data_IF_124199862497
#
_entry.id   IF_124199862497
#
_cell.length_a   1.000
_cell.length_b   1.000
_cell.length_c   1.000
_cell.angle_alpha   90.00
_cell.angle_beta   90.00
_cell.angle_gamma   90.00
#
_symmetry.space_group_name_H-M   'P 1'
#
loop_
_entity.id
_entity.type
_entity.pdbx_description
1 polymer ?
#
# COMPACT_ATOMS: atom_id res chain seq x y z
N UNK A 1 48.19 33.86 31.30
CA UNK A 1 47.25 32.60 31.22
C UNK A 1 47.79 31.30 30.11
N UNK A 2 47.80 30.26 30.79
CA UNK A 2 48.40 29.04 29.90
C UNK A 2 47.20 28.05 29.47
N UNK A 3 47.01 28.48 27.85
CA UNK A 3 45.94 27.89 26.70
C UNK A 3 46.06 26.26 26.97
N UNK A 4 45.32 25.34 27.28
CA UNK A 4 45.56 23.91 27.22
C UNK A 4 44.96 24.00 26.30
N UNK A 5 45.56 23.22 24.85
CA UNK A 5 45.35 22.89 23.47
C UNK A 5 44.52 21.03 23.99
N UNK A 6 43.66 20.79 24.52
CA UNK A 6 43.01 19.61 24.44
C UNK A 6 42.88 19.02 23.10
N UNK A 7 43.71 17.92 22.67
CA UNK A 7 44.08 17.04 20.95
C UNK A 7 43.08 16.12 21.76
N UNK A 8 41.86 15.54 20.66
CA UNK A 8 41.28 14.27 20.43
C UNK A 8 42.16 13.22 20.26
N UNK A 9 41.62 12.11 21.32
CA UNK A 9 42.99 10.83 20.86
C UNK A 9 42.44 10.00 20.01
N UNK A 10 42.96 9.40 19.13
CA UNK A 10 42.73 8.26 18.50
C UNK A 10 41.91 7.46 19.09
N UNK A 11 41.80 6.94 20.15
CA UNK A 11 40.88 5.83 20.53
C UNK A 11 39.87 6.71 21.31
N UNK A 12 39.35 7.78 21.65
CA UNK A 12 38.24 8.51 21.63
C UNK A 12 37.07 8.40 20.16
N UNK A 13 38.32 8.34 18.70
CA UNK A 13 37.46 8.44 17.98
C UNK A 13 37.14 7.38 17.39
N UNK A 14 37.80 6.11 17.67
CA UNK A 14 37.61 4.56 17.35
C UNK A 14 36.70 4.15 18.21
N UNK A 15 36.46 4.40 19.28
CA UNK A 15 35.05 4.07 20.51
C UNK A 15 34.13 4.82 19.92
N UNK A 16 33.93 6.11 19.13
CA UNK A 16 32.48 6.99 19.05
C UNK A 16 32.16 6.45 17.72
N UNK A 17 32.91 5.52 17.02
CA UNK A 17 32.73 5.29 15.53
C UNK A 17 31.83 3.34 15.70
N UNK A 18 32.39 3.03 16.38
CA UNK A 18 32.34 1.48 16.99
C UNK A 18 30.85 1.89 17.39
N UNK A 19 30.33 2.76 18.66
CA UNK A 19 29.18 3.01 18.93
C UNK A 19 27.87 3.74 17.96
N UNK A 20 28.91 4.22 17.29
CA UNK A 20 27.49 4.27 15.58
C UNK A 20 27.40 3.50 15.11
N UNK A 21 28.18 2.62 14.84
CA UNK A 21 27.99 1.36 14.30
C UNK A 21 27.09 0.75 14.59
N UNK A 22 27.10 0.43 15.99
CA UNK A 22 26.13 -0.46 16.68
C UNK A 22 24.77 0.06 17.05
N UNK A 23 24.63 1.74 17.25
CA UNK A 23 23.22 2.11 17.31
C UNK A 23 22.50 1.97 15.29
N UNK A 24 23.71 1.95 14.24
CA UNK A 24 22.73 2.47 13.12
C UNK A 24 22.39 1.48 12.76
N UNK A 25 22.71 0.54 12.66
CA UNK A 25 22.44 -1.55 12.46
C UNK A 25 21.25 -1.22 13.07
N UNK A 26 20.26 -0.93 14.21
CA UNK A 26 19.48 -1.07 14.52
C UNK A 26 18.13 -0.05 14.38
N UNK A 27 18.55 0.86 13.91
CA UNK A 27 17.72 1.88 13.42
C UNK A 27 17.14 1.49 12.23
N UNK A 28 18.36 0.53 11.56
CA UNK A 28 18.02 0.29 10.21
C UNK A 28 16.93 -0.45 9.97
N UNK A 29 16.84 -1.40 11.17
CA UNK A 29 15.71 -2.68 10.75
C UNK A 29 14.51 -1.88 11.12
N UNK A 30 14.45 -1.20 12.28
CA UNK A 30 13.14 -0.10 12.49
C UNK A 30 12.77 0.76 11.32
N UNK A 31 13.20 1.19 10.64
CA UNK A 31 13.04 2.15 9.81
C UNK A 31 12.82 1.68 8.29
N UNK A 32 12.73 0.40 7.99
CA UNK A 32 12.43 -0.34 6.96
C UNK A 32 10.92 -1.30 6.96
N UNK A 33 11.04 -1.42 8.70
CA UNK A 33 9.38 -1.67 8.72
C UNK A 33 8.70 -0.42 8.61
N UNK A 34 9.13 0.64 9.30
CA UNK A 34 8.35 1.50 8.98
C UNK A 34 7.91 2.24 7.88
N UNK A 35 8.75 2.50 7.15
CA UNK A 35 8.46 2.72 5.43
C UNK A 35 7.45 1.60 4.99
N UNK A 36 7.52 0.71 5.38
CA UNK A 36 6.64 -0.37 4.43
C UNK A 36 5.32 -0.03 5.23
N UNK A 37 5.28 -0.01 6.62
CA UNK A 37 3.33 0.09 7.01
C UNK A 37 2.92 2.05 6.39
N UNK A 38 3.99 2.99 5.81
CA UNK A 38 3.60 4.05 5.43
C UNK A 38 3.43 3.97 4.04
N UNK A 39 4.03 3.31 3.50
CA UNK A 39 3.40 2.49 2.14
C UNK A 39 1.82 1.56 1.82
N UNK A 40 1.89 1.10 3.26
CA UNK A 40 0.28 0.37 3.61
C UNK A 40 -0.39 1.24 4.00
N UNK A 41 -0.42 2.16 4.81
CA UNK A 41 -1.08 3.69 5.16
C UNK A 41 -1.50 3.98 3.95
N UNK A 42 -0.64 4.31 3.11
CA UNK A 42 -1.09 5.21 1.41
C UNK A 42 -2.05 4.21 0.69
N UNK A 43 -1.46 2.53 0.18
CA UNK A 43 -2.36 2.08 -0.20
C UNK A 43 -3.83 1.91 0.10
N UNK A 44 -3.88 1.86 1.58
CA UNK A 44 -4.75 1.61 2.01
C UNK A 44 -6.15 3.01 2.07
N UNK A 45 -5.75 4.15 2.21
CA UNK A 45 -6.45 5.29 1.51
C UNK A 45 -6.44 5.27 -0.04
N UNK A 46 -5.56 4.82 -0.43
CA UNK A 46 -6.16 5.16 -2.37
C UNK A 46 -7.51 4.09 -2.62
N UNK A 47 -7.30 2.64 -1.27
CA UNK A 47 -8.19 1.95 -2.15
C UNK A 47 -9.83 2.55 -1.36
N UNK A 48 -9.69 3.59 -0.45
CA UNK A 48 -10.81 4.34 0.12
C UNK A 48 -11.31 5.01 -0.72
N UNK A 49 -10.36 6.03 -1.16
CA UNK A 49 -10.48 6.96 -2.43
C UNK A 49 -11.11 6.36 -3.09
N UNK A 50 -10.62 5.53 -3.80
CA UNK A 50 -11.14 4.63 -4.84
C UNK A 50 -12.45 4.21 -5.40
N UNK A 51 -13.27 3.70 -4.06
CA UNK A 51 -14.28 3.45 -3.24
C UNK A 51 -15.35 5.05 -3.55
N UNK A 52 -14.73 5.91 -2.99
CA UNK A 52 -15.44 7.25 -3.35
C UNK A 52 -15.66 8.05 -4.81
N UNK A 53 -14.42 7.72 -5.54
CA UNK A 53 -14.58 7.49 -6.90
C UNK A 53 -15.70 6.74 -8.04
N UNK A 54 -15.81 4.87 -6.95
CA UNK A 54 -16.67 4.46 -7.46
C UNK A 54 -18.47 5.47 -7.52
N UNK A 55 -18.64 5.38 -5.91
CA UNK A 55 -19.64 5.94 -5.53
C UNK A 55 -20.32 6.85 -6.40
N UNK A 56 -19.39 8.30 -6.77
CA UNK A 56 -19.50 9.67 -7.41
C UNK A 56 -19.53 9.47 -8.63
N UNK A 57 -18.74 8.09 -9.39
CA UNK A 57 -18.84 8.03 -11.09
C UNK A 57 -20.49 7.10 -11.24
N UNK A 58 -21.19 6.72 -10.20
CA UNK A 58 -22.28 6.19 -10.33
C UNK A 58 -23.52 6.47 -11.58
N UNK A 59 -23.38 6.75 -12.73
CA UNK A 59 -24.67 7.00 -13.75
C UNK A 59 -25.22 6.17 -14.52
N UNK A 60 -24.40 4.95 -14.44
CA UNK A 60 -25.26 3.62 -14.46
C UNK A 60 -24.83 1.88 -14.19
N UNK A 61 -23.57 2.02 -14.31
CA UNK A 61 -22.41 0.56 -13.77
C UNK A 61 -21.38 0.80 -13.75
N UNK A 62 -21.15 0.18 -12.49
CA UNK A 62 -19.57 0.07 -11.75
C UNK A 62 -18.70 -0.45 -12.70
N UNK A 63 -18.87 -1.65 -13.49
CA UNK A 63 -18.23 -2.45 -14.10
C UNK A 63 -17.76 -1.32 -15.03
N UNK A 64 -18.09 -0.24 -15.16
CA UNK A 64 -18.11 1.01 -16.96
C UNK A 64 -16.90 1.89 -15.92
N UNK A 65 -16.76 1.83 -14.38
CA UNK A 65 -15.76 2.86 -13.63
C UNK A 65 -14.66 1.87 -13.75
N UNK A 66 -14.60 0.66 -13.61
CA UNK A 66 -13.53 -0.03 -13.14
C UNK A 66 -13.58 -1.08 -14.77
N UNK A 67 -12.64 -0.67 -15.80
CA UNK A 67 -12.46 -1.34 -17.56
C UNK A 67 -11.11 -2.74 -17.00
N UNK A 68 -11.25 -2.64 -16.25
CA UNK A 68 -10.59 -4.61 -15.72
C UNK A 68 -10.96 -5.07 -14.64
N UNK A 69 -12.30 -4.91 -14.61
CA UNK A 69 -13.28 -5.61 -13.71
C UNK A 69 -12.92 -7.41 -13.81
N UNK A 70 -12.56 -7.90 -12.79
CA UNK A 70 -12.03 -9.31 -13.58
C UNK A 70 -13.42 -9.77 -12.55
N UNK A 71 -14.14 -10.85 -13.64
CA UNK A 71 -15.23 -11.63 -13.31
C UNK A 71 -14.43 -12.97 -12.93
N UNK A 72 -13.89 -13.36 -11.80
CA UNK A 72 -13.58 -14.30 -10.77
C UNK A 72 -12.05 -14.23 -11.07
N UNK A 73 -11.15 -14.83 -10.06
CA UNK A 73 -10.27 -15.69 -9.43
C UNK A 73 -9.16 -15.63 -10.13
N UNK A 74 -8.26 -14.40 -10.80
CA UNK A 74 -7.62 -14.09 -11.39
C UNK A 74 -6.87 -13.30 -10.11
N UNK A 75 -5.51 -13.34 -9.67
CA UNK A 75 -4.55 -12.97 -8.45
C UNK A 75 -4.18 -12.04 -9.83
N UNK A 76 -4.64 -10.41 -9.98
CA UNK A 76 -3.74 -9.54 -9.96
C UNK A 76 -3.64 -8.31 -11.91
N UNK A 77 -4.42 -8.38 -12.24
CA UNK A 77 -5.05 -7.37 -13.10
C UNK A 77 -5.24 -5.99 -12.69
N UNK A 78 -4.24 -5.27 -12.49
CA UNK A 78 -4.66 -4.02 -11.81
C UNK A 78 -5.58 -3.40 -12.72
N UNK A 79 -6.82 -2.44 -12.04
CA UNK A 79 -7.37 -1.48 -12.94
C UNK A 79 -7.27 -0.55 -13.67
N UNK A 80 -7.11 -0.61 -14.71
CA UNK A 80 -7.07 0.58 -15.94
C UNK A 80 -8.15 1.69 -15.87
N UNK A 81 -7.71 2.72 -15.74
CA UNK A 81 -8.74 4.12 -15.72
C UNK A 81 -8.09 5.00 -16.71
N UNK A 82 -8.95 5.92 -17.51
CA UNK A 82 -8.95 6.60 -18.28
C UNK A 82 -7.75 7.68 -17.69
N UNK A 83 -6.81 7.98 -18.68
CA UNK A 83 -5.60 8.44 -18.48
C UNK A 83 -5.86 10.16 -18.30
N UNK A 84 -5.73 11.11 -17.29
CA UNK A 84 -6.01 12.18 -16.61
C UNK A 84 -7.05 11.82 -15.67
N UNK A 85 -8.12 10.76 -15.34
CA UNK A 85 -8.62 11.06 -14.38
C UNK A 85 -8.03 10.45 -13.13
N UNK A 86 -8.86 10.96 -11.63
CA UNK A 86 -8.33 10.79 -10.50
C UNK A 86 -8.10 9.61 -9.50
N UNK A 87 -8.83 8.73 -10.90
CA UNK A 87 -8.49 6.93 -10.32
C UNK A 87 -7.41 6.44 -11.23
N UNK A 88 -6.79 7.25 -12.07
CA UNK A 88 -5.40 6.67 -13.19
C UNK A 88 -4.29 7.51 -12.17
N UNK A 89 -4.55 8.54 -11.54
CA UNK A 89 -3.43 9.07 -10.35
C UNK A 89 -3.37 8.37 -8.98
N UNK A 90 -4.57 7.77 -8.65
CA UNK A 90 -3.93 6.29 -7.67
C UNK A 90 -3.63 5.49 -7.70
N UNK A 91 -4.01 4.72 -9.09
CA UNK A 91 -3.27 3.58 -9.48
C UNK A 91 -2.05 4.22 -9.64
N UNK A 92 -1.27 5.22 -10.27
CA UNK A 92 0.14 5.20 -10.68
C UNK A 92 0.26 5.90 -8.73
N UNK A 93 -0.07 6.06 -8.16
CA UNK A 93 0.66 6.49 -6.62
C UNK A 93 0.64 4.87 -5.73
N UNK A 94 -0.41 3.86 -6.15
CA UNK A 94 0.03 2.61 -5.26
C UNK A 94 0.93 1.81 -6.22
N UNK A 95 1.46 2.27 -7.51
CA UNK A 95 2.32 1.26 -8.51
C UNK A 95 3.42 2.07 -8.11
N UNK A 96 4.08 2.94 -7.97
CA UNK A 96 5.18 3.75 -7.39
C UNK A 96 5.35 3.05 -5.89
N UNK A 97 4.38 2.90 -5.45
CA UNK A 97 4.93 1.86 -4.09
C UNK A 97 4.93 0.38 -3.65
N UNK A 98 5.09 -0.05 -5.05
CA UNK A 98 5.29 -1.64 -5.05
C UNK A 98 4.53 -2.27 -4.87
N UNK A 99 2.97 -1.79 -5.10
CA UNK A 99 2.05 -2.69 -5.20
C UNK A 99 0.99 -2.38 -6.67
N UNK A 100 -0.14 -2.84 -5.94
CA UNK A 100 -1.21 -3.04 -7.30
C UNK A 100 -2.76 -2.76 -6.49
N UNK A 101 -3.43 -2.43 -7.18
CA UNK A 101 -5.37 -2.07 -6.91
C UNK A 101 -5.63 -2.86 -7.64
N UNK A 102 -6.62 -3.38 -7.86
CA UNK A 102 -8.00 -4.39 -8.18
C UNK A 102 -9.35 -4.33 -7.81
N UNK A 103 -10.38 -4.43 -8.59
CA UNK A 103 -11.79 -4.33 -8.29
C UNK A 103 -12.29 -5.74 -9.03
N UNK A 104 -12.89 -6.22 -8.08
CA UNK A 104 -14.06 -7.36 -8.19
C UNK A 104 -15.46 -6.47 -8.42
N UNK A 105 -16.09 -6.75 -9.53
CA UNK A 105 -17.56 -6.76 -9.80
C UNK A 105 -18.33 -7.85 -9.97
N UNK A 106 -19.84 -8.29 -9.54
CA UNK A 106 -20.26 -9.32 -9.87
C UNK A 106 -21.13 -9.17 -10.85
N UNK A 107 -21.88 -9.88 -11.49
CA UNK A 107 -22.53 -9.55 -12.64
C UNK A 107 -23.92 -8.80 -12.73
N UNK A 108 -24.01 -8.18 -11.45
CA UNK A 108 -24.77 -7.15 -11.50
C UNK A 108 -24.20 -5.61 -11.67
N UNK A 109 -24.96 -4.95 -11.86
CA UNK A 109 -24.35 -3.09 -12.36
C UNK A 109 -23.53 -2.81 -10.45
N UNK A 110 -24.20 -3.48 -9.92
CA UNK A 110 -24.55 -2.74 -8.44
C UNK A 110 -23.05 -2.85 -7.34
N UNK A 111 -22.59 -4.03 -7.58
CA UNK A 111 -21.83 -4.67 -5.99
C UNK A 111 -20.29 -4.69 -6.86
N UNK A 112 -19.43 -3.96 -5.82
CA UNK A 112 -17.92 -3.87 -6.27
C UNK A 112 -16.99 -4.01 -4.92
N UNK A 113 -16.35 -4.45 -4.79
CA UNK A 113 -14.79 -4.87 -3.79
C UNK A 113 -13.69 -4.35 -4.69
N UNK A 114 -12.90 -3.14 -3.81
CA UNK A 114 -11.87 -2.71 -4.24
C UNK A 114 -10.34 -3.42 -3.59
N UNK A 115 -9.92 -3.76 -4.14
CA UNK A 115 -8.78 -4.66 -3.11
C UNK A 115 -7.18 -4.14 -3.25
N UNK A 116 -6.54 -3.81 -2.08
CA UNK A 116 -4.97 -3.07 -2.61
C UNK A 116 -3.83 -4.20 -1.62
N UNK A 117 -3.14 -4.09 -2.89
CA UNK A 117 -2.02 -5.19 -2.22
C UNK A 117 -1.07 -4.89 -0.85
N UNK A 118 -1.04 -5.19 0.37
CA UNK A 118 -0.14 -5.22 1.17
C UNK A 118 1.03 -5.14 1.57
N UNK A 119 2.60 -4.59 1.52
CA UNK A 119 3.70 -4.45 1.14
C UNK A 119 4.10 -5.09 2.64
N UNK A 120 4.14 -4.77 3.82
CA UNK A 120 4.21 -5.26 5.04
C UNK A 120 4.68 -6.95 5.00
N UNK A 121 4.46 -7.73 4.54
CA UNK A 121 3.77 -9.16 5.19
C UNK A 121 4.75 -9.81 4.33
N UNK A 122 5.91 -9.48 3.43
CA UNK A 122 6.29 -10.46 2.98
C UNK A 122 5.90 -11.30 1.75
N UNK A 123 6.52 -12.42 2.34
CA UNK A 123 6.22 -13.66 1.04
C UNK A 123 4.32 -14.00 0.85
N UNK A 124 3.54 -13.89 1.91
CA UNK A 124 2.21 -13.59 1.85
C UNK A 124 1.22 -12.58 1.06
N UNK A 125 0.83 -12.93 0.44
CA UNK A 125 -0.01 -11.99 -0.30
C UNK A 125 -1.11 -11.76 0.08
N UNK A 126 -1.22 -10.70 1.19
CA UNK A 126 -2.19 -9.79 2.46
C UNK A 126 -2.64 -8.68 1.43
N UNK A 127 -4.21 -8.81 0.89
CA UNK A 127 -5.00 -7.32 0.78
C UNK A 127 -5.61 -6.78 1.50
N UNK A 128 -5.68 -5.28 1.51
CA UNK A 128 -6.80 -4.45 2.26
C UNK A 128 -8.04 -4.60 1.05
N UNK A 129 -9.10 -4.66 1.73
CA UNK A 129 -10.36 -4.62 0.72
C UNK A 129 -11.33 -3.43 1.09
N UNK A 130 -12.24 -3.06 0.52
CA UNK A 130 -13.38 -2.12 0.58
C UNK A 130 -14.25 -2.53 -0.23
N UNK A 131 -15.58 -2.49 0.69
CA UNK A 131 -17.02 -3.50 -0.47
C UNK A 131 -17.90 -1.93 -0.57
N UNK A 132 -18.97 -1.81 -1.62
CA UNK A 132 -19.50 -1.44 -1.96
C UNK A 132 -20.64 -0.77 -0.68
N UNK A 133 -20.71 -1.53 0.43
CA UNK A 133 -21.21 -1.68 1.72
C UNK A 133 -20.64 -0.61 2.19
N UNK A 134 -18.77 -0.35 2.44
CA UNK A 134 -18.29 0.12 2.95
C UNK A 134 -17.29 -0.83 3.98
N UNK A 135 -17.52 -2.10 3.70
CA UNK A 135 -17.32 -3.13 5.18
C UNK A 135 -15.46 -3.35 4.44
N UNK A 136 -15.12 -3.40 5.24
CA UNK A 136 -13.44 -3.38 5.22
C UNK A 136 -12.48 -4.93 5.77
N UNK A 137 -11.61 -5.28 5.22
CA UNK A 137 -11.17 -5.99 5.90
C UNK A 137 -9.96 -6.55 5.69
N UNK A 138 -8.65 -7.07 6.37
CA UNK A 138 -7.57 -7.33 5.67
C UNK A 138 -7.01 -8.67 5.73
N UNK A 139 -7.23 -9.31 4.52
CA UNK A 139 -7.22 -10.79 4.56
C UNK A 139 -6.23 -11.15 3.83
N UNK A 140 -5.43 -12.30 4.14
CA UNK A 140 -4.41 -13.06 3.18
C UNK A 140 -5.44 -14.25 2.65
N UNK A 141 -4.64 -13.51 1.11
CA UNK A 141 -5.60 -14.35 0.02
C UNK A 141 -5.11 -16.08 0.15
N UNK A 142 -5.82 -17.06 0.78
CA UNK A 142 -6.20 -18.12 -0.01
C UNK A 142 -7.49 -18.60 -0.31
N UNK A 143 -7.54 -18.11 -2.21
CA UNK A 143 -7.85 -18.29 -2.72
C UNK A 143 -9.15 -18.32 -3.58
N UNK A 144 -10.23 -17.18 -2.99
CA UNK A 144 -10.72 -16.87 -3.71
C UNK A 144 -11.13 -15.31 -3.64
N UNK A 145 -11.14 -14.17 -4.53
CA UNK A 145 -11.23 -12.66 -3.74
C UNK A 145 -12.93 -12.56 -4.39
N UNK A 146 -13.79 -12.13 -3.72
CA UNK A 146 -15.24 -12.48 -3.98
C UNK A 146 -15.57 -10.76 -3.25
N UNK A 147 -16.90 -10.68 -4.19
CA UNK A 147 -17.82 -8.78 -3.39
C UNK A 147 -17.47 -8.85 -2.09
N UNK A 148 -17.61 -9.50 -1.29
CA UNK A 148 -17.73 -9.20 -0.08
C UNK A 148 -16.28 -9.07 1.23
N UNK A 149 -15.97 -8.23 1.31
CA UNK A 149 -14.82 -8.06 2.30
C UNK A 149 -14.78 -8.47 3.45
N UNK A 150 -15.09 -9.80 3.94
CA UNK A 150 -15.47 -10.59 5.16
C UNK A 150 -13.77 -11.37 5.09
#
# INVERSE_FOLDING_TARGET
>A
MKKYTQGFTLIELLVVIAIIGILSSVVLVSLNSARNKGKDARIIASVQQMRTLAETGYSANYSATFTASQTGTTNGSGIVAPVGSNAATLIADVLAQGSVIFAITDAGPNNFAVFGRLVSVGNNTTYFCVDSAGRTSQAVSTTTPSIACS
#
